data_IF_046642447308
#
_entry.id   IF_046642447308
#
_cell.length_a   1.000
_cell.length_b   1.000
_cell.length_c   1.000
_cell.angle_alpha   90.00
_cell.angle_beta   90.00
_cell.angle_gamma   90.00
#
_symmetry.space_group_name_H-M   'P 1'
#
loop_
_entity.id
_entity.type
_entity.pdbx_description
1 polymer ?
#
# COMPACT_ATOMS: atom_id res chain seq x y z
N UNK A 1 -19.84 -10.81 19.19
CA UNK A 1 -21.51 -10.74 18.41
C UNK A 1 -21.21 -11.47 17.27
N UNK A 2 -21.70 -12.12 16.96
CA UNK A 2 -21.93 -13.02 15.45
C UNK A 2 -23.01 -12.02 14.60
N UNK A 3 -22.54 -11.66 13.37
CA UNK A 3 -23.24 -10.39 12.89
C UNK A 3 -23.70 -11.57 11.27
N UNK A 4 -24.54 -11.82 11.18
CA UNK A 4 -24.97 -13.07 9.79
C UNK A 4 -25.18 -12.48 8.92
N UNK A 5 -24.44 -13.00 7.61
CA UNK A 5 -25.08 -12.23 6.10
C UNK A 5 -26.24 -12.30 5.88
N UNK A 6 -26.77 -10.82 5.48
CA UNK A 6 -27.78 -10.88 5.35
C UNK A 6 -28.83 -11.88 4.28
N UNK A 7 -29.93 -12.05 4.76
CA UNK A 7 -30.94 -13.09 4.08
C UNK A 7 -31.36 -12.64 2.80
N UNK A 8 -31.91 -11.09 3.20
CA UNK A 8 -32.36 -10.36 1.69
C UNK A 8 -31.50 -9.39 1.16
N UNK A 9 -31.67 -9.11 0.11
CA UNK A 9 -30.79 -7.71 -0.81
C UNK A 9 -31.69 -6.44 -0.09
N UNK A 10 -30.71 -5.85 0.52
CA UNK A 10 -30.78 -4.20 0.47
C UNK A 10 -30.75 -3.42 -0.80
N UNK A 11 -31.74 -2.45 -1.47
CA UNK A 11 -31.39 -1.39 -2.61
C UNK A 11 -29.71 -0.77 -2.11
N UNK A 12 -29.56 0.15 -2.81
CA UNK A 12 -28.38 0.79 -3.25
C UNK A 12 -28.35 1.84 -2.42
N UNK A 13 -29.23 2.24 -2.49
CA UNK A 13 -29.96 3.66 -1.28
C UNK A 13 -29.39 2.92 0.08
N UNK A 14 -30.30 2.36 0.90
CA UNK A 14 -30.02 1.39 1.87
C UNK A 14 -28.89 1.16 2.48
N UNK A 15 -28.19 0.95 1.64
CA UNK A 15 -26.33 0.06 1.98
C UNK A 15 -25.76 1.73 1.83
N UNK A 16 -26.04 2.88 0.72
CA UNK A 16 -25.36 4.10 0.65
C UNK A 16 -25.97 4.90 2.04
N UNK A 17 -27.09 4.71 2.01
CA UNK A 17 -27.26 5.95 3.44
C UNK A 17 -27.01 5.29 5.08
N UNK A 18 -26.68 3.81 4.94
CA UNK A 18 -25.96 3.02 5.98
C UNK A 18 -24.37 3.10 6.01
N UNK A 19 -23.68 3.11 5.04
CA UNK A 19 -22.22 3.77 5.06
C UNK A 19 -21.60 5.14 5.49
N UNK A 20 -23.11 6.21 4.71
CA UNK A 20 -22.47 7.39 4.99
C UNK A 20 -22.91 7.88 6.59
N UNK A 21 -24.19 7.00 7.27
CA UNK A 21 -24.31 7.25 8.79
C UNK A 21 -22.92 6.82 9.40
N UNK A 22 -22.60 5.68 9.30
CA UNK A 22 -21.59 5.24 9.81
C UNK A 22 -20.21 5.91 9.94
N UNK A 23 -19.65 6.52 8.43
CA UNK A 23 -18.72 7.75 8.38
C UNK A 23 -18.84 8.93 8.93
N UNK A 24 -20.24 9.47 9.69
CA UNK A 24 -20.07 10.41 9.92
C UNK A 24 -19.60 10.72 11.53
N UNK A 25 -19.07 9.48 12.27
CA UNK A 25 -19.11 9.00 13.46
C UNK A 25 -17.09 8.80 13.25
N UNK A 26 -16.57 8.95 11.89
CA UNK A 26 -14.65 8.84 11.61
C UNK A 26 -14.73 10.35 12.45
N UNK A 27 -13.53 10.46 12.55
CA UNK A 27 -12.28 11.95 13.02
C UNK A 27 -12.75 12.52 11.68
N UNK A 28 -12.82 13.69 12.06
CA UNK A 28 -13.61 15.00 11.07
C UNK A 28 -12.37 15.67 10.77
N UNK A 29 -11.35 14.84 9.79
CA UNK A 29 -10.05 15.39 9.68
C UNK A 29 -9.76 16.20 8.47
N UNK A 30 -10.82 16.95 7.96
CA UNK A 30 -11.01 17.86 7.08
C UNK A 30 -10.59 19.54 8.28
N UNK A 31 -11.57 19.26 9.36
CA UNK A 31 -11.42 20.45 10.13
C UNK A 31 -9.90 20.70 10.47
N UNK A 32 -8.77 20.03 10.16
CA UNK A 32 -7.10 19.83 10.01
C UNK A 32 -6.63 19.90 11.65
N UNK A 33 -7.69 19.27 12.33
CA UNK A 33 -7.49 18.63 13.40
C UNK A 33 -6.77 17.33 13.91
N UNK A 34 -7.08 16.54 13.09
CA UNK A 34 -6.36 14.94 12.53
C UNK A 34 -4.57 15.09 12.69
N UNK A 35 -4.17 14.43 13.62
CA UNK A 35 -2.54 14.38 13.52
C UNK A 35 -2.36 13.27 12.57
N UNK A 36 -1.69 13.15 11.54
CA UNK A 36 -1.28 12.28 10.37
C UNK A 36 -3.12 11.77 9.78
N UNK A 37 -2.46 10.34 9.57
CA UNK A 37 -3.47 9.34 9.12
C UNK A 37 -4.21 10.09 7.64
N UNK A 38 -4.30 11.03 7.05
CA UNK A 38 -4.94 11.60 6.22
C UNK A 38 -3.79 12.47 5.24
N UNK A 39 -3.05 12.26 4.13
CA UNK A 39 -2.62 13.26 3.67
C UNK A 39 -3.36 13.90 2.33
N UNK A 40 -3.80 14.75 2.46
CA UNK A 40 -4.92 15.64 1.47
C UNK A 40 -4.08 17.05 0.55
N UNK A 41 -3.51 16.48 -0.86
CA UNK A 41 -3.12 17.76 -1.39
C UNK A 41 -3.64 18.98 -1.58
N UNK A 42 -4.59 18.59 -2.38
CA UNK A 42 -5.70 19.67 -2.57
C UNK A 42 -7.10 19.26 -3.62
N UNK A 43 -8.60 19.74 -3.59
CA UNK A 43 -9.86 19.13 -3.86
C UNK A 43 -9.70 18.78 -5.47
N UNK A 44 -8.98 19.71 -6.48
CA UNK A 44 -8.42 19.38 -7.67
C UNK A 44 -7.69 18.10 -8.09
N UNK A 45 -6.64 17.63 -7.32
CA UNK A 45 -6.23 16.72 -6.89
C UNK A 45 -7.13 15.25 -6.58
N UNK A 46 -8.36 15.41 -5.10
CA UNK A 46 -8.86 14.56 -4.54
C UNK A 46 -10.43 14.30 -6.03
N UNK A 47 -10.53 15.28 -7.08
CA UNK A 47 -11.37 14.97 -7.65
C UNK A 47 -10.48 13.90 -9.07
N UNK A 48 -9.48 14.47 -9.44
CA UNK A 48 -8.98 13.42 -10.47
C UNK A 48 -8.72 11.72 -9.87
N UNK A 49 -8.26 12.18 -8.14
CA UNK A 49 -8.24 10.81 -8.04
C UNK A 49 -9.21 9.65 -8.12
N UNK A 50 -10.15 10.31 -7.36
CA UNK A 50 -11.72 9.53 -7.71
C UNK A 50 -12.04 9.27 -9.06
N UNK A 51 -11.72 10.19 -9.74
CA UNK A 51 -12.17 9.86 -11.33
C UNK A 51 -11.39 8.59 -12.17
N UNK A 52 -10.16 9.22 -11.46
CA UNK A 52 -9.17 7.38 -12.22
C UNK A 52 -9.13 6.37 -11.25
N UNK A 53 -9.22 6.62 -10.06
CA UNK A 53 -10.09 4.68 -9.37
C UNK A 53 -11.48 4.38 -10.00
N UNK A 54 -12.24 5.45 -10.18
CA UNK A 54 -13.61 4.74 -11.11
C UNK A 54 -13.36 4.31 -12.47
N UNK A 55 -12.34 4.91 -13.16
CA UNK A 55 -11.93 4.39 -14.51
C UNK A 55 -10.94 2.93 -14.22
N UNK A 56 -10.14 2.78 -13.22
CA UNK A 56 -9.52 1.52 -13.34
C UNK A 56 -10.27 0.30 -11.82
N UNK A 57 -11.44 0.35 -11.83
CA UNK A 57 -12.16 0.13 -10.83
C UNK A 57 -11.83 -1.49 -10.38
N UNK A 58 -12.08 -1.80 -11.74
CA UNK A 58 -12.15 -3.43 -11.80
C UNK A 58 -11.01 -4.14 -12.47
N UNK A 59 -9.84 -3.50 -12.97
CA UNK A 59 -8.83 -3.85 -13.07
C UNK A 59 -8.07 -4.56 -12.13
N UNK A 60 -6.78 -5.42 -12.79
CA UNK A 60 -6.12 -6.09 -12.07
C UNK A 60 -4.85 -6.17 -12.40
N UNK A 61 -4.06 -5.69 -11.87
CA UNK A 61 -2.12 -5.83 -11.78
C UNK A 61 -2.06 -7.46 -12.25
N UNK A 62 -2.59 -8.52 -11.97
CA UNK A 62 -2.02 -9.96 -11.93
C UNK A 62 -1.14 -9.96 -13.09
N UNK A 63 -2.11 -9.65 -14.01
CA UNK A 63 -1.83 -10.38 -15.76
C UNK A 63 -1.97 -8.84 -16.44
N UNK A 64 -0.10 -8.55 -16.68
CA UNK A 64 0.14 -7.77 -16.88
C UNK A 64 -0.20 -7.53 -19.08
N UNK A 65 -0.34 -8.34 -19.35
CA UNK A 65 -0.49 -9.04 -21.06
C UNK A 65 -1.90 -8.65 -21.15
N UNK A 66 -2.82 -8.59 -20.18
CA UNK A 66 -4.27 -8.39 -19.81
C UNK A 66 -4.83 -6.78 -19.83
N UNK A 67 -3.96 -6.32 -18.72
CA UNK A 67 -3.55 -4.84 -18.40
C UNK A 67 -2.80 -4.15 -18.67
N UNK A 68 -2.36 -3.71 -20.11
CA UNK A 68 -0.78 -3.19 -20.25
C UNK A 68 -0.94 -1.64 -19.93
N UNK A 69 -1.83 -1.05 -19.42
CA UNK A 69 -2.46 0.42 -19.03
C UNK A 69 -1.62 0.58 -17.66
N UNK A 70 -1.98 -0.61 -16.93
CA UNK A 70 -1.55 -0.71 -15.26
C UNK A 70 -0.18 -0.72 -15.24
N UNK A 71 0.44 -1.88 -16.23
CA UNK A 71 1.80 -2.01 -16.27
C UNK A 71 2.14 -0.95 -16.82
N UNK A 72 2.32 0.26 -17.50
CA UNK A 72 2.74 1.37 -18.27
C UNK A 72 2.56 2.32 -16.86
N UNK A 73 1.18 2.40 -16.33
CA UNK A 73 1.97 3.84 -15.18
C UNK A 73 2.57 2.95 -14.14
N UNK A 74 2.77 1.73 -13.93
CA UNK A 74 3.27 1.06 -12.80
C UNK A 74 4.68 1.44 -12.88
N UNK A 75 5.08 1.33 -14.30
CA UNK A 75 6.82 1.33 -14.66
C UNK A 75 6.75 3.13 -14.82
N UNK A 76 5.73 3.81 -14.90
CA UNK A 76 6.07 5.50 -15.05
C UNK A 76 6.58 5.77 -13.48
N UNK A 77 5.68 4.91 -12.48
CA UNK A 77 6.17 5.55 -11.08
C UNK A 77 7.22 5.12 -10.38
N UNK A 78 7.58 4.00 -10.96
CA UNK A 78 9.05 3.67 -10.44
C UNK A 78 9.78 4.41 -11.32
N UNK A 79 9.68 5.03 -12.50
CA UNK A 79 10.97 5.29 -13.06
C UNK A 79 10.53 6.99 -12.45
N UNK A 80 9.70 7.86 -12.28
CA UNK A 80 9.66 9.08 -11.43
C UNK A 80 10.05 9.08 -10.43
N UNK A 81 9.87 8.24 -9.34
CA UNK A 81 10.46 7.88 -8.04
C UNK A 81 11.92 7.92 -7.99
N UNK A 82 12.57 6.50 -8.93
CA UNK A 82 13.92 6.63 -9.31
C UNK A 82 14.72 7.69 -9.61
N UNK A 83 13.61 8.22 -10.69
CA UNK A 83 14.76 10.11 -10.91
C UNK A 83 14.64 11.05 -9.64
N UNK A 84 13.36 10.68 -8.92
CA UNK A 84 12.91 11.97 -7.61
C UNK A 84 14.24 11.53 -6.80
N UNK A 85 14.58 10.56 -6.46
CA UNK A 85 15.52 9.71 -4.99
C UNK A 85 17.48 10.28 -5.97
N UNK A 86 17.35 10.06 -7.19
CA UNK A 86 18.55 10.42 -7.72
C UNK A 86 19.47 8.89 -7.91
N UNK A 87 18.72 8.19 -8.18
CA UNK A 87 19.22 6.84 -9.08
C UNK A 87 18.20 6.33 -10.33
N UNK A 88 18.64 6.75 -11.21
CA UNK A 88 18.15 6.70 -12.81
C UNK A 88 18.90 5.13 -13.30
N UNK A 89 19.23 4.19 -12.51
CA UNK A 89 19.55 3.22 -12.36
C UNK A 89 18.63 1.89 -11.88
N UNK A 90 18.46 2.73 -10.32
CA UNK A 90 17.16 2.21 -9.52
C UNK A 90 16.46 1.33 -10.63
N UNK A 91 16.14 -0.31 -9.51
CA UNK A 91 14.72 -1.17 -10.64
C UNK A 91 13.79 -1.19 -9.10
N UNK A 92 12.41 -1.49 -9.49
CA UNK A 92 11.72 -1.90 -8.12
C UNK A 92 10.36 -2.71 -8.76
N UNK A 93 9.66 -2.20 -7.69
CA UNK A 93 8.05 -2.79 -7.62
C UNK A 93 6.95 -1.63 -6.98
N UNK A 94 6.15 -1.57 -7.85
CA UNK A 94 5.25 -1.00 -6.85
C UNK A 94 4.62 -2.25 -5.83
N UNK A 95 4.22 -1.51 -4.05
CA UNK A 95 3.51 -1.81 -3.51
C UNK A 95 2.64 -1.27 -2.66
N UNK A 96 1.64 -2.12 -1.72
CA UNK A 96 0.16 -1.38 -1.49
C UNK A 96 0.62 -0.57 -0.21
N UNK A 97 1.77 -0.45 0.70
CA UNK A 97 2.05 0.60 1.39
C UNK A 97 3.46 0.35 1.80
N UNK A 98 4.09 1.39 2.65
CA UNK A 98 5.33 0.99 3.02
C UNK A 98 5.19 0.12 4.02
N UNK A 99 4.87 -0.63 4.34
CA UNK A 99 4.52 -1.72 5.60
C UNK A 99 5.33 -3.13 4.05
N UNK A 100 5.08 -2.87 3.13
CA UNK A 100 4.70 -3.95 2.11
C UNK A 100 6.33 -3.68 2.01
N UNK A 101 6.49 -2.68 1.14
CA UNK A 101 8.09 -2.18 0.86
C UNK A 101 9.34 -3.13 1.80
N UNK A 102 8.75 -2.34 3.02
CA UNK A 102 10.27 -3.22 4.19
C UNK A 102 10.04 -4.21 4.45
N UNK A 103 8.81 -5.18 4.08
CA UNK A 103 8.85 -6.66 4.30
C UNK A 103 9.67 -6.85 3.16
N UNK A 104 9.29 -6.33 1.71
CA UNK A 104 10.22 -6.76 0.72
C UNK A 104 11.77 -6.76 0.77
N UNK A 105 11.97 -5.96 1.21
CA UNK A 105 13.30 -4.94 1.46
C UNK A 105 14.20 -5.89 2.02
N UNK A 106 13.55 -6.05 3.28
CA UNK A 106 14.63 -8.06 4.29
C UNK A 106 14.09 -8.67 3.30
N UNK A 107 13.85 -9.16 3.18
CA UNK A 107 13.20 -10.46 2.52
C UNK A 107 14.05 -10.62 1.30
N UNK A 108 14.01 -9.81 0.46
CA UNK A 108 15.10 -9.95 -0.50
C UNK A 108 16.55 -9.66 -0.16
N UNK A 109 17.06 -8.59 0.78
CA UNK A 109 18.24 -8.93 1.40
C UNK A 109 18.58 -10.27 1.88
N UNK A 110 17.60 -11.26 3.05
CA UNK A 110 17.85 -12.25 3.55
C UNK A 110 17.91 -13.14 2.15
N UNK A 111 17.16 -13.16 1.27
CA UNK A 111 17.52 -14.17 0.15
C UNK A 111 18.68 -14.32 -0.39
N UNK A 112 18.76 -12.67 -0.85
CA UNK A 112 20.64 -12.40 -1.43
C UNK A 112 21.46 -13.17 -0.37
N UNK A 113 21.18 -13.06 0.45
CA UNK A 113 22.58 -13.39 1.81
C UNK A 113 22.73 -14.94 1.87
N UNK A 114 21.15 -15.70 1.72
CA UNK A 114 21.48 -16.91 2.03
C UNK A 114 21.91 -17.85 0.68
N UNK A 115 21.72 -17.00 -0.51
CA UNK A 115 22.30 -17.69 -1.85
C UNK A 115 23.82 -17.30 -2.26
N UNK A 116 24.57 -16.29 -1.33
CA UNK A 116 25.40 -15.36 -1.61
C UNK A 116 26.67 -16.00 -0.66
N UNK A 117 25.85 -15.84 0.84
CA UNK A 117 26.97 -16.10 1.72
C UNK A 117 26.08 -17.35 2.62
N UNK A 118 25.99 -18.69 2.11
CA UNK A 118 25.25 -20.05 2.44
C UNK A 118 25.89 -20.30 3.97
N UNK A 119 27.44 -19.76 4.57
CA UNK A 119 27.73 -19.90 5.82
C UNK A 119 26.93 -19.28 6.86
N UNK A 120 26.41 -18.51 6.62
CA UNK A 120 25.45 -17.49 7.65
C UNK A 120 24.15 -18.16 7.86
N UNK A 121 23.71 -19.04 8.82
CA UNK A 121 22.51 -20.08 9.11
C UNK A 121 21.96 -19.01 9.61
N UNK A 122 22.13 -18.17 10.63
CA UNK A 122 20.91 -17.07 10.98
C UNK A 122 21.42 -15.70 11.02
N UNK A 123 20.98 -15.25 9.84
CA UNK A 123 21.47 -13.75 9.72
C UNK A 123 20.55 -12.81 10.61
N UNK A 124 21.34 -11.45 10.49
CA UNK A 124 21.07 -10.66 11.35
C UNK A 124 20.59 -9.31 10.88
N UNK A 125 19.69 -8.36 11.70
CA UNK A 125 19.57 -7.14 10.78
C UNK A 125 19.61 -6.00 12.19
N UNK A 126 20.43 -5.06 12.16
CA UNK A 126 20.86 -4.09 12.67
C UNK A 126 20.22 -2.90 12.39
N UNK A 127 19.49 -2.46 13.63
CA UNK A 127 18.66 -1.51 13.54
C UNK A 127 18.54 -0.27 14.44
N UNK A 128 18.19 0.85 14.38
CA UNK A 128 17.82 1.89 15.60
C UNK A 128 17.07 1.51 16.10
N UNK A 129 17.01 1.91 17.38
CA UNK A 129 16.01 2.20 17.94
C UNK A 129 14.59 2.17 18.01
N UNK A 130 14.68 3.70 17.13
CA UNK A 130 13.48 4.31 16.50
C UNK A 130 13.11 3.63 15.09
N UNK A 131 13.88 2.61 14.47
CA UNK A 131 12.89 2.01 13.61
C UNK A 131 11.85 1.83 13.84
N UNK A 132 11.02 1.45 12.37
CA UNK A 132 9.46 1.27 11.91
C UNK A 132 9.30 -0.16 13.13
N UNK A 133 8.10 -0.08 13.81
CA UNK A 133 7.80 -0.88 15.01
C UNK A 133 7.79 -2.56 14.04
N UNK A 134 6.95 -2.41 12.65
CA UNK A 134 7.28 -3.37 11.62
C UNK A 134 8.14 -4.77 11.88
N UNK A 135 9.83 -3.82 11.91
CA UNK A 135 10.83 -4.42 11.89
C UNK A 135 11.38 -5.43 12.91
N UNK A 136 10.98 -4.94 13.67
CA UNK A 136 10.64 -5.59 15.58
C UNK A 136 9.63 -6.94 15.36
N UNK A 137 8.48 -6.22 14.91
CA UNK A 137 7.20 -7.20 15.05
C UNK A 137 7.17 -8.61 13.94
N UNK A 138 7.70 -8.14 12.67
CA UNK A 138 7.61 -8.83 11.91
C UNK A 138 8.74 -9.96 11.55
N UNK A 139 9.95 -9.80 12.73
CA UNK A 139 11.13 -10.19 12.59
C UNK A 139 10.81 -11.89 12.30
N UNK A 140 9.91 -12.56 12.57
CA UNK A 140 9.73 -13.99 12.30
C UNK A 140 9.55 -14.44 11.15
N UNK A 141 8.43 -13.49 10.21
CA UNK A 141 8.83 -13.80 8.96
C UNK A 141 9.75 -13.30 7.81
N UNK A 142 10.57 -12.45 8.56
CA UNK A 142 11.68 -11.75 7.59
C UNK A 142 12.82 -12.47 7.84
N UNK A 143 13.38 -12.99 9.61
CA UNK A 143 14.49 -14.15 9.44
C UNK A 143 14.19 -15.28 9.36
#
# INVERSE_FOLDING_TARGET
MTLPFPTHKKSKEEILNAMRDARDHDVQWQKGRAFSLVYRASSDVDELLKEASLLFFSENGLNPSAFPSLRKFETEILAMTASLLGDENAVGAVTSGGTESLLMAVKTARDWARKHHPQIKQPEMILPVSAHPLLKKRRNILM
#
